data_IF_343599856700
#
_entry.id   IF_343599856700
#
_cell.length_a   1.000
_cell.length_b   1.000
_cell.length_c   1.000
_cell.angle_alpha   90.00
_cell.angle_beta   90.00
_cell.angle_gamma   90.00
#
_symmetry.space_group_name_H-M   'P 1'
#
loop_
_entity.id
_entity.type
_entity.pdbx_description
1 polymer ?
#
# COMPACT_ATOMS: atom_id res chain seq x y z
N UNK A 1 80.47 14.91 22.91
CA UNK A 1 78.94 14.24 23.45
C UNK A 1 77.81 14.77 23.18
N UNK A 2 77.34 14.24 21.94
CA UNK A 2 75.88 14.43 21.23
C UNK A 2 75.25 13.98 22.30
N UNK A 3 74.47 14.57 22.47
CA UNK A 3 73.03 14.47 22.90
C UNK A 3 71.74 14.49 22.30
N UNK A 4 71.19 13.46 21.38
CA UNK A 4 70.41 13.52 20.57
C UNK A 4 68.87 13.62 21.29
N UNK A 5 67.75 14.49 20.56
CA UNK A 5 66.46 14.79 20.83
C UNK A 5 65.56 14.00 20.22
N UNK A 6 65.21 13.05 20.67
CA UNK A 6 63.80 12.54 20.19
C UNK A 6 62.82 12.89 20.45
N UNK A 7 62.70 13.58 19.21
CA UNK A 7 60.91 13.99 18.97
C UNK A 7 60.09 13.19 18.74
N UNK A 8 59.06 12.46 19.52
CA UNK A 8 58.11 11.88 19.59
C UNK A 8 56.66 12.12 18.71
N UNK A 9 56.78 11.96 17.88
CA UNK A 9 55.02 12.60 16.78
C UNK A 9 54.01 11.43 17.34
N UNK A 10 53.51 11.90 17.89
CA UNK A 10 52.14 10.92 18.62
C UNK A 10 50.80 11.61 17.50
N UNK A 11 51.41 10.84 16.45
CA UNK A 11 49.50 10.57 15.51
C UNK A 11 49.09 10.47 16.10
N UNK A 12 47.82 10.93 16.29
CA UNK A 12 46.10 11.00 16.74
C UNK A 12 45.39 10.83 15.42
N UNK A 13 45.27 9.56 14.83
CA UNK A 13 44.38 8.71 13.80
C UNK A 13 43.28 9.36 14.75
N UNK A 14 42.23 10.09 14.56
CA UNK A 14 40.86 10.79 14.55
C UNK A 14 39.92 10.04 13.49
N UNK A 15 39.62 8.55 14.39
CA UNK A 15 38.74 8.21 13.55
C UNK A 15 37.09 8.88 13.18
N UNK A 16 37.02 9.12 12.51
CA UNK A 16 35.84 10.01 11.73
C UNK A 16 34.79 8.69 11.52
N UNK A 17 34.16 8.23 13.06
CA UNK A 17 32.79 7.05 12.74
C UNK A 17 31.87 8.27 11.75
N UNK A 18 31.93 8.07 10.68
CA UNK A 18 31.24 8.46 9.53
C UNK A 18 29.99 7.93 9.60
N UNK A 19 28.89 7.85 10.65
CA UNK A 19 27.70 7.23 11.05
C UNK A 19 26.95 7.69 9.07
N UNK A 20 27.06 6.02 8.90
CA UNK A 20 26.31 6.31 7.33
C UNK A 20 24.91 5.80 7.90
N UNK A 21 23.86 7.13 8.20
CA UNK A 21 22.79 6.77 8.10
C UNK A 21 22.12 6.96 6.91
N UNK A 22 21.90 5.18 6.44
CA UNK A 22 21.11 4.65 5.60
C UNK A 22 20.13 5.41 5.48
N UNK A 23 19.95 6.47 4.32
CA UNK A 23 19.21 7.31 3.84
C UNK A 23 18.04 6.17 2.85
N UNK A 24 17.31 5.48 3.45
CA UNK A 24 16.88 4.99 3.00
C UNK A 24 15.43 6.10 2.58
N UNK A 25 15.39 6.43 1.27
CA UNK A 25 15.01 7.24 0.28
C UNK A 25 13.62 6.87 0.64
N UNK A 26 12.99 7.70 1.38
CA UNK A 26 11.61 7.14 1.62
C UNK A 26 10.23 7.60 0.93
N UNK A 27 10.13 6.74 -0.03
CA UNK A 27 9.50 6.12 -0.81
C UNK A 27 7.65 6.46 -0.64
N UNK A 28 7.11 6.70 -1.67
CA UNK A 28 5.36 6.70 -1.29
C UNK A 28 5.14 5.27 -1.29
N UNK A 29 4.36 4.48 -0.46
CA UNK A 29 3.89 3.42 -0.46
C UNK A 29 2.41 2.99 -0.63
N UNK A 30 1.79 2.10 -0.53
CA UNK A 30 0.49 1.42 -0.11
C UNK A 30 0.56 0.32 1.02
N UNK A 31 0.11 0.27 2.60
CA UNK A 31 0.17 -0.74 2.93
C UNK A 31 -1.19 -1.12 3.78
N UNK A 32 -1.84 -1.78 3.47
CA UNK A 32 -3.43 -2.74 4.03
C UNK A 32 -2.81 -3.90 4.78
N UNK A 33 -3.98 -3.51 5.97
CA UNK A 33 -3.67 -4.25 7.08
C UNK A 33 -5.18 -5.38 6.62
N UNK A 34 -5.20 -6.54 6.50
CA UNK A 34 -6.23 -7.20 6.17
C UNK A 34 -7.06 -7.32 7.63
N UNK A 35 -6.54 -7.20 8.84
CA UNK A 35 -7.17 -7.55 10.30
C UNK A 35 -7.83 -6.06 10.32
N UNK A 36 -7.34 -4.91 10.10
CA UNK A 36 -8.33 -3.94 10.60
C UNK A 36 -9.24 -3.60 9.15
N UNK A 37 -9.00 -4.23 8.10
CA UNK A 37 -9.66 -3.91 6.93
C UNK A 37 -9.62 -2.23 6.60
N UNK A 38 -8.65 -1.76 6.29
CA UNK A 38 -8.44 -0.73 6.18
C UNK A 38 -6.62 -0.60 5.41
N UNK A 39 -6.70 0.74 4.27
CA UNK A 39 -5.51 0.74 3.52
C UNK A 39 -4.78 2.00 3.86
N UNK A 40 -3.61 2.36 3.73
CA UNK A 40 -2.77 3.66 3.96
C UNK A 40 -2.24 3.70 3.17
N UNK A 41 -2.67 5.08 2.40
CA UNK A 41 -1.27 5.36 1.61
C UNK A 41 -0.19 6.09 2.54
N UNK A 42 1.41 6.21 2.39
CA UNK A 42 2.21 6.41 3.24
C UNK A 42 3.09 7.28 2.07
N UNK A 43 3.78 8.29 2.43
CA UNK A 43 4.47 9.07 1.86
C UNK A 43 5.75 9.46 2.74
N UNK A 44 6.63 9.04 2.62
CA UNK A 44 8.17 9.60 3.47
C UNK A 44 8.02 8.85 4.70
N UNK A 45 7.48 7.82 4.63
CA UNK A 45 6.81 7.10 6.80
C UNK A 45 6.14 7.99 6.78
N UNK A 46 5.01 8.81 6.22
CA UNK A 46 4.15 9.47 7.01
C UNK A 46 2.52 9.56 6.38
N UNK A 47 2.11 8.64 7.51
CA UNK A 47 0.20 8.24 6.46
C UNK A 47 -0.33 9.91 6.03
N UNK A 48 -0.06 9.44 4.95
CA UNK A 48 -1.41 10.77 3.90
C UNK A 48 -2.56 10.32 3.59
N UNK A 49 -3.16 9.63 4.23
CA UNK A 49 -4.63 9.10 3.44
C UNK A 49 -4.68 7.49 4.40
N UNK A 50 -6.34 7.46 4.86
CA UNK A 50 -6.65 6.05 5.17
C UNK A 50 -7.95 5.95 4.59
N UNK A 51 -8.17 4.70 4.29
CA UNK A 51 -9.28 4.27 3.33
C UNK A 51 -9.84 2.90 4.04
N UNK A 52 -11.13 2.84 4.37
CA UNK A 52 -12.03 1.80 4.53
C UNK A 52 -11.68 0.26 3.47
N UNK A 53 -11.32 -0.35 3.68
CA UNK A 53 -11.39 -1.37 2.34
C UNK A 53 -12.33 -2.96 2.75
N UNK A 54 -12.33 -4.12 1.57
CA UNK A 54 -12.59 -5.01 1.97
C UNK A 54 -11.97 -6.31 1.12
N UNK A 55 -11.43 -6.94 1.75
CA UNK A 55 -10.37 -8.09 1.55
C UNK A 55 -11.36 -9.54 1.65
N UNK A 56 -11.05 -10.65 0.88
CA UNK A 56 -11.50 -11.75 0.99
C UNK A 56 -12.18 -12.32 1.83
N UNK A 57 -13.31 -12.84 1.90
CA UNK A 57 -14.08 -13.78 3.00
C UNK A 57 -13.43 -15.37 3.00
N UNK A 58 -12.85 -15.50 2.21
CA UNK A 58 -12.45 -16.85 2.36
C UNK A 58 -10.66 -16.88 3.40
N UNK A 59 -10.42 -15.77 3.57
CA UNK A 59 -9.39 -15.29 4.69
C UNK A 59 -8.03 -15.13 3.23
N UNK A 60 -6.41 -15.23 3.94
CA UNK A 60 -5.61 -15.24 3.13
C UNK A 60 -4.87 -16.18 2.39
N UNK A 61 -4.29 -16.06 1.43
CA UNK A 61 -3.42 -16.73 0.43
C UNK A 61 -3.08 -16.94 -0.62
N UNK A 62 -2.43 -17.70 -1.48
CA UNK A 62 -2.35 -17.25 -3.25
C UNK A 62 -1.98 -18.50 -4.12
N UNK A 63 -3.00 -19.15 -3.42
CA UNK A 63 -3.27 -20.86 -4.55
C UNK A 63 -4.50 -20.33 -5.76
N UNK A 64 -4.25 -20.87 -6.52
CA UNK A 64 -4.82 -20.98 -7.77
C UNK A 64 -6.27 -21.42 -7.38
N UNK A 65 -7.60 -20.67 -7.62
CA UNK A 65 -8.87 -21.12 -7.34
C UNK A 65 -9.25 -20.64 -5.95
N UNK A 66 -8.01 -19.87 -4.75
CA UNK A 66 -8.63 -19.74 -3.62
C UNK A 66 -9.66 -19.47 -3.39
N UNK A 67 -9.59 -17.52 -4.00
CA UNK A 67 -10.32 -16.58 -3.82
C UNK A 67 -9.73 -16.23 -2.71
N UNK A 68 -8.51 -16.24 -2.13
CA UNK A 68 -7.93 -15.59 -0.64
C UNK A 68 -7.15 -14.22 -1.17
N UNK A 69 -7.00 -13.51 -0.51
CA UNK A 69 -6.17 -12.46 -0.18
C UNK A 69 -4.61 -13.11 -0.21
N UNK A 70 -3.63 -12.69 -1.16
CA UNK A 70 -1.74 -12.62 -0.88
C UNK A 70 -1.81 -11.66 0.09
N UNK A 71 -0.56 -12.25 0.95
CA UNK A 71 -0.15 -11.45 2.07
C UNK A 71 1.44 -10.96 1.33
N UNK A 72 2.11 -9.40 1.75
CA UNK A 72 3.52 -9.84 1.61
C UNK A 72 3.76 -8.62 0.65
N UNK A 73 5.02 -8.04 -0.15
CA UNK A 73 5.10 -7.45 -1.18
C UNK A 73 4.55 -7.12 -2.52
N UNK A 74 3.55 -6.96 -2.59
CA UNK A 74 3.83 -6.51 -4.17
C UNK A 74 3.96 -5.03 -4.71
N UNK A 75 3.58 -5.00 -6.02
CA UNK A 75 3.47 -3.52 -6.74
C UNK A 75 2.51 -3.76 -7.73
N UNK A 76 1.92 -1.77 -8.05
CA UNK A 76 1.49 -1.79 -8.98
C UNK A 76 2.00 -2.48 -10.37
N UNK A 77 1.21 -3.05 -11.19
CA UNK A 77 2.02 -3.67 -12.40
C UNK A 77 0.92 -2.80 -13.71
N UNK A 78 -0.53 -2.81 -13.00
CA UNK A 78 -0.78 -1.73 -14.49
C UNK A 78 -1.87 -0.84 -13.71
N UNK A 79 -2.65 0.10 -14.35
CA UNK A 79 -4.09 0.80 -13.69
C UNK A 79 -5.09 0.86 -15.09
N UNK A 80 -6.09 1.10 -15.04
CA UNK A 80 -7.13 1.43 -15.45
C UNK A 80 -7.94 2.02 -14.49
N UNK A 81 -9.17 2.92 -16.23
CA UNK A 81 -10.44 3.81 -15.94
C UNK A 81 -9.78 5.02 -15.57
N UNK A 82 -8.69 5.50 -16.05
CA UNK A 82 -8.53 7.09 -15.76
C UNK A 82 -9.44 7.31 -16.39
N UNK A 83 -10.05 8.87 -16.02
CA UNK A 83 -11.11 9.86 -16.28
C UNK A 83 -12.20 9.13 -15.92
N UNK A 84 -12.07 7.65 -15.67
CA UNK A 84 -13.89 7.38 -16.06
C UNK A 84 -14.27 8.19 -14.79
N UNK A 85 -15.98 8.50 -14.62
CA UNK A 85 -17.10 8.76 -14.03
C UNK A 85 -16.97 7.57 -12.98
N UNK A 86 -17.14 8.12 -11.68
CA UNK A 86 -17.61 7.20 -10.28
C UNK A 86 -18.61 6.23 -10.49
N UNK A 87 -18.39 4.86 -10.29
CA UNK A 87 -19.42 3.76 -10.60
C UNK A 87 -19.47 3.25 -12.09
N UNK A 88 -18.44 3.52 -13.26
CA UNK A 88 -18.52 3.41 -14.02
C UNK A 88 -17.93 2.03 -14.21
N UNK A 89 -18.57 1.26 -14.41
CA UNK A 89 -18.52 -0.47 -14.66
C UNK A 89 -16.99 -0.88 -15.74
N UNK A 90 -16.34 -1.46 -14.80
CA UNK A 90 -15.19 -2.16 -16.04
C UNK A 90 -15.16 -3.69 -15.78
N UNK A 91 -15.07 -4.12 -17.26
CA UNK A 91 -14.86 -5.88 -17.39
C UNK A 91 -13.72 -5.54 -18.54
N UNK A 92 -13.14 -6.78 -17.88
CA UNK A 92 -12.11 -7.20 -18.51
C UNK A 92 -11.09 -5.79 -19.10
N UNK A 93 -10.94 -5.16 -17.74
CA UNK A 93 -9.98 -3.81 -17.73
C UNK A 93 -10.53 -3.10 -18.50
N UNK A 94 -11.57 -3.18 -19.49
CA UNK A 94 -12.13 -2.25 -20.33
C UNK A 94 -13.46 -1.12 -20.12
N UNK A 95 -13.40 -0.28 -20.17
CA UNK A 95 -15.31 0.43 -19.79
C UNK A 95 -16.17 -0.10 -20.38
N UNK A 96 -17.38 -0.30 -20.23
CA UNK A 96 -18.00 -1.15 -20.63
C UNK A 96 -19.36 -0.09 -21.34
N UNK A 97 -18.73 1.46 -20.88
CA UNK A 97 -19.99 2.50 -21.57
C UNK A 97 -21.12 2.75 -20.14
N UNK A 98 -21.32 1.63 -19.43
CA UNK A 98 -22.52 1.82 -18.20
C UNK A 98 -22.05 2.40 -17.08
N UNK A 99 -22.68 2.70 -16.18
CA UNK A 99 -22.44 3.09 -14.70
C UNK A 99 -23.72 2.42 -13.95
N UNK A 100 -23.24 2.04 -12.41
CA UNK A 100 -24.12 1.86 -11.76
C UNK A 100 -23.63 2.45 -10.20
N UNK A 101 -25.12 2.61 -9.63
CA UNK A 101 -25.07 3.26 -8.51
C UNK A 101 -24.60 2.61 -6.82
N UNK A 102 -23.98 3.21 -5.94
CA UNK A 102 -23.56 2.59 -5.28
C UNK A 102 -24.83 1.82 -4.27
N UNK A 103 -24.58 0.59 -3.86
CA UNK A 103 -25.92 -0.15 -3.09
C UNK A 103 -26.64 -0.64 -4.09
N UNK A 104 -26.41 -0.95 -5.39
CA UNK A 104 -27.33 -1.80 -6.36
C UNK A 104 -27.53 -3.13 -5.68
N UNK A 105 -28.81 -3.37 -5.15
CA UNK A 105 -28.69 -4.89 -5.05
C UNK A 105 -28.60 -5.57 -6.51
N UNK A 106 -27.70 -7.19 -5.92
CA UNK A 106 -27.47 -7.95 -7.07
C UNK A 106 -26.43 -7.23 -8.02
N UNK A 107 -25.94 -6.61 -8.01
CA UNK A 107 -24.32 -6.45 -8.89
C UNK A 107 -23.17 -6.12 -8.53
N UNK A 108 -22.42 -7.00 -8.22
CA UNK A 108 -20.91 -6.84 -7.97
C UNK A 108 -19.93 -6.97 -8.70
N UNK A 109 -20.27 -5.42 -9.71
CA UNK A 109 -18.93 -5.22 -10.49
C UNK A 109 -17.97 -4.90 -10.02
N UNK A 110 -16.63 -5.01 -10.60
CA UNK A 110 -15.50 -4.04 -10.75
C UNK A 110 -16.14 -2.56 -11.50
N UNK A 111 -15.71 -1.35 -10.14
CA UNK A 111 -15.93 -0.07 -10.80
C UNK A 111 -15.29 0.75 -10.77
N UNK A 112 -15.24 2.44 -11.53
CA UNK A 112 -14.44 3.24 -11.09
C UNK A 112 -12.77 3.34 -11.91
N UNK A 113 -12.15 2.23 -11.07
CA UNK A 113 -11.07 2.37 -11.32
C UNK A 113 -10.20 0.59 -10.79
N UNK A 114 -9.52 0.57 -11.78
CA UNK A 114 -8.82 -0.82 -11.04
C UNK A 114 -7.01 -0.71 -11.46
N UNK A 115 -6.73 -0.98 -10.38
CA UNK A 115 -4.95 -1.33 -9.95
C UNK A 115 -5.05 -2.66 -10.04
N UNK A 116 -3.84 -3.06 -10.71
CA UNK A 116 -3.56 -4.43 -11.14
C UNK A 116 -2.05 -4.59 -10.29
N UNK A 117 -2.20 -6.02 -9.50
CA UNK A 117 -1.04 -6.04 -8.48
C UNK A 117 -0.50 -7.46 -8.91
N UNK A 118 1.31 -6.92 -8.98
CA UNK A 118 1.74 -8.18 -9.33
C UNK A 118 2.65 -8.39 -7.85
N UNK A 119 2.66 -9.93 -7.63
CA UNK A 119 3.53 -10.06 -6.28
C UNK A 119 5.12 -10.39 -6.63
N UNK A 120 5.77 -9.92 -5.71
CA UNK A 120 7.65 -9.73 -5.45
C UNK A 120 7.99 -10.86 -4.75
N UNK A 121 6.87 -11.83 -4.11
CA UNK A 121 8.02 -12.89 -3.27
C UNK A 121 7.24 -14.61 -3.72
N UNK A 122 7.53 -15.21 -3.46
CA UNK A 122 7.11 -16.40 -3.81
C UNK A 122 5.46 -16.98 -2.91
N UNK A 123 5.28 -16.43 -2.11
CA UNK A 123 4.13 -16.62 -1.64
C UNK A 123 2.70 -15.75 -2.06
N UNK A 124 3.64 -14.78 -3.16
CA UNK A 124 2.01 -14.28 -4.06
C UNK A 124 2.37 -14.32 -5.05
N UNK A 125 3.58 -14.69 -5.59
CA UNK A 125 3.67 -14.49 -6.82
C UNK A 125 2.39 -14.86 -8.32
N UNK A 126 1.45 -15.77 -7.68
CA UNK A 126 0.10 -16.26 -8.10
C UNK A 126 -0.87 -14.43 -8.22
N UNK A 127 -0.50 -13.98 -7.65
CA UNK A 127 -1.69 -12.55 -7.71
C UNK A 127 -1.97 -11.74 -8.44
N UNK A 128 -0.68 -11.95 -10.23
CA UNK A 128 -1.01 -11.36 -10.96
C UNK A 128 -1.98 -12.28 -12.21
N UNK A 129 -1.66 -13.36 -12.23
CA UNK A 129 -2.67 -14.32 -12.91
C UNK A 129 -3.74 -14.82 -12.54
N UNK A 130 -3.58 -14.60 -11.04
CA UNK A 130 -5.09 -14.43 -10.36
C UNK A 130 -6.27 -13.45 -10.33
N UNK A 131 -5.14 -12.43 -11.35
CA UNK A 131 -6.12 -10.78 -11.45
C UNK A 131 -6.86 -10.23 -10.18
N UNK A 132 -5.31 -10.30 -9.13
CA UNK A 132 -5.84 -9.36 -7.96
C UNK A 132 -5.59 -8.06 -8.00
N UNK A 133 -6.71 -7.09 -7.39
CA UNK A 133 -6.71 -5.66 -7.88
C UNK A 133 -6.98 -5.15 -6.38
N UNK A 134 -6.60 -4.12 -6.75
CA UNK A 134 -7.48 -2.96 -5.41
C UNK A 134 -8.26 -2.19 -6.93
N UNK A 135 -9.34 -2.06 -6.33
CA UNK A 135 -10.86 -1.50 -7.09
C UNK A 135 -11.90 -0.84 -6.57
N UNK A 136 -12.72 -0.49 -7.45
CA UNK A 136 -14.19 -0.08 -6.74
C UNK A 136 -15.17 -1.15 -6.74
N UNK A 137 -16.39 -1.09 -6.25
CA UNK A 137 -17.37 -1.89 -5.98
C UNK A 137 -18.78 -1.29 -5.89
N UNK A 138 -19.51 -1.21 -6.34
CA UNK A 138 -21.16 -0.98 -6.05
C UNK A 138 -21.59 -1.71 -4.87
N UNK A 139 -20.58 -2.51 -3.98
CA UNK A 139 -21.50 -3.24 -2.59
C UNK A 139 -21.15 -2.59 -1.85
N UNK A 140 -20.97 -0.78 -1.33
CA UNK A 140 -20.20 -0.18 -0.73
C UNK A 140 -20.54 -0.17 1.05
N UNK A 141 -21.80 -0.83 0.71
CA UNK A 141 -22.01 -1.35 2.62
C UNK A 141 -21.45 -2.61 2.92
N UNK A 142 -20.66 -3.10 2.21
CA UNK A 142 -19.90 -4.58 2.89
C UNK A 142 -17.88 -3.82 3.22
N UNK A 143 -17.97 -2.23 2.52
CA UNK A 143 -17.01 -1.89 3.28
C UNK A 143 -16.47 -1.75 4.37
N UNK A 144 -15.42 -2.25 5.16
CA UNK A 144 -15.14 -2.51 6.45
C UNK A 144 -15.15 -3.73 7.02
N UNK A 145 -15.65 -4.79 6.02
CA UNK A 145 -15.29 -6.08 6.36
C UNK A 145 -15.11 -7.13 5.44
N UNK A 146 -14.67 -8.14 5.26
CA UNK A 146 -14.15 -9.04 4.77
C UNK A 146 -15.64 -9.29 3.63
N UNK A 147 -15.22 -9.65 2.69
CA UNK A 147 -16.95 -10.12 1.69
C UNK A 147 -16.09 -10.11 0.00
N UNK A 148 -14.97 -10.09 -0.14
CA UNK A 148 -14.39 -10.22 -1.86
C UNK A 148 -14.16 -11.37 -1.97
N UNK A 149 -13.45 -11.90 -2.86
CA UNK A 149 -13.32 -12.82 -3.75
C UNK A 149 -12.01 -12.84 -3.98
N UNK A 150 -10.90 -12.39 -3.33
CA UNK A 150 -9.30 -12.54 -3.31
C UNK A 150 -8.82 -10.44 -3.50
N UNK A 151 -9.50 -9.68 -4.15
CA UNK A 151 -9.18 -8.68 -4.34
C UNK A 151 -9.41 -7.64 -3.48
N UNK A 152 -8.84 -6.27 -3.46
CA UNK A 152 -8.81 -5.37 -2.07
C UNK A 152 -9.85 -4.41 -2.85
N UNK A 153 -11.28 -4.15 -2.11
CA UNK A 153 -12.52 -3.96 -2.75
C UNK A 153 -12.60 -2.42 -1.95
N UNK A 154 -13.04 -1.25 -2.53
CA UNK A 154 -12.55 0.53 -1.88
C UNK A 154 -14.31 0.63 -2.42
N UNK A 155 -14.43 2.31 -1.96
CA UNK A 155 -15.46 2.75 -2.49
C UNK A 155 -15.11 3.26 -3.57
N UNK A 156 -16.18 3.44 -4.01
CA UNK A 156 -15.79 4.60 -6.00
C UNK A 156 -15.21 5.62 -5.59
N UNK A 157 -15.51 6.53 -4.67
CA UNK A 157 -14.87 7.51 -4.26
C UNK A 157 -13.18 7.46 -3.58
N UNK A 158 -13.52 6.67 -3.16
CA UNK A 158 -11.64 6.31 -2.03
C UNK A 158 -10.93 5.59 -3.18
N UNK A 159 -11.30 4.87 -3.94
CA UNK A 159 -10.46 4.00 -5.13
C UNK A 159 -10.06 4.93 -5.97
N UNK A 160 -10.71 6.29 -6.32
CA UNK A 160 -10.32 7.51 -7.32
C UNK A 160 -9.58 8.20 -6.79
N UNK A 161 -9.79 8.93 -5.23
CA UNK A 161 -8.35 9.25 -5.18
C UNK A 161 -7.03 8.50 -4.45
N UNK A 162 -7.14 7.62 -4.15
CA UNK A 162 -6.21 6.54 -4.40
C UNK A 162 -5.52 6.80 -5.82
N UNK A 163 -6.03 6.48 -6.46
CA UNK A 163 -5.66 5.88 -8.03
C UNK A 163 -5.20 7.22 -8.23
N UNK A 164 -5.63 8.07 -8.35
CA UNK A 164 -4.78 9.52 -8.77
C UNK A 164 -3.39 9.50 -8.02
N UNK A 165 -2.73 9.05 -7.20
CA UNK A 165 -1.78 9.29 -6.14
C UNK A 165 -0.78 7.84 -6.47
N UNK A 166 -1.20 7.06 -7.03
CA UNK A 166 -0.56 5.46 -7.55
C UNK A 166 0.29 5.69 -8.63
N UNK A 167 1.28 5.25 -8.39
CA UNK A 167 1.79 5.10 -10.36
C UNK A 167 2.62 3.41 -10.57
N UNK A 168 2.95 3.34 -11.53
CA UNK A 168 3.09 1.64 -11.99
C UNK A 168 4.60 1.76 -11.06
N UNK A 169 5.02 1.05 -10.34
CA UNK A 169 5.89 -0.01 -9.96
C UNK A 169 6.18 0.45 -8.39
N UNK A 170 4.94 1.24 -7.76
CA UNK A 170 4.95 1.60 -6.49
C UNK A 170 4.41 0.59 -5.92
N UNK A 171 5.29 -0.04 -4.31
CA UNK A 171 4.81 -0.97 -3.89
C UNK A 171 3.58 -1.23 -2.94
N UNK A 172 2.87 -1.98 -2.87
CA UNK A 172 1.65 -2.35 -1.65
C UNK A 172 2.12 -3.43 -0.93
N UNK A 173 2.11 -3.37 0.18
CA UNK A 173 2.14 -4.09 1.28
C UNK A 173 1.00 -4.48 1.70
N UNK A 174 0.75 -5.87 2.18
CA UNK A 174 -0.18 -6.71 2.60
C UNK A 174 0.16 -7.38 3.20
N UNK A 175 -0.73 -7.45 4.65
CA UNK A 175 -0.53 -7.52 5.69
C UNK A 175 -1.56 -7.69 6.70
N UNK A 176 -0.88 -8.90 8.12
CA UNK A 176 -2.22 -9.07 9.26
C UNK A 176 -1.77 -8.14 10.69
N UNK A 177 -0.96 -7.09 10.16
CA UNK A 177 -0.67 -6.49 11.18
C UNK A 177 -1.56 -4.96 11.43
N UNK A 178 -1.86 -5.11 12.80
CA UNK A 178 -2.68 -3.39 12.53
C UNK A 178 -1.73 -2.50 11.86
N UNK A 179 -2.74 -1.31 11.48
CA UNK A 179 -1.74 -0.20 10.45
C UNK A 179 -1.38 0.83 11.55
N UNK A 180 -1.58 1.11 13.08
CA UNK A 180 -1.04 1.86 13.83
C UNK A 180 0.26 1.10 13.77
N UNK A 181 0.72 -0.18 14.08
CA UNK A 181 1.97 -0.72 14.43
C UNK A 181 2.99 -0.23 13.58
N UNK A 182 2.78 -0.21 11.44
CA UNK A 182 3.47 0.05 10.55
C UNK A 182 3.72 1.10 10.48
N UNK A 183 2.75 2.61 11.01
CA UNK A 183 2.50 3.62 10.85
C UNK A 183 2.45 4.54 11.81
N UNK A 184 3.43 4.39 12.79
CA UNK A 184 3.19 5.13 14.64
C UNK A 184 2.63 6.73 14.52
N UNK A 185 1.36 6.96 15.05
CA UNK A 185 1.13 8.33 15.14
C UNK A 185 2.01 9.41 14.57
N UNK A 186 2.12 10.78 14.52
CA UNK A 186 2.39 11.48 13.60
C UNK A 186 3.24 11.78 15.79
N UNK A 187 4.48 12.09 15.96
CA UNK A 187 4.87 12.98 16.81
C UNK A 187 4.20 14.45 17.33
N UNK A 188 2.82 14.59 17.18
CA UNK A 188 1.96 15.82 17.62
C UNK A 188 2.65 16.66 18.81
N UNK A 189 3.80 15.82 19.96
CA UNK A 189 3.72 16.81 21.07
C UNK A 189 4.56 17.42 21.16
N UNK A 190 5.51 18.15 20.53
CA UNK A 190 6.81 18.56 20.62
C UNK A 190 6.45 19.98 20.57
N UNK A 191 5.59 20.77 20.26
CA UNK A 191 5.35 21.94 20.31
C UNK A 191 4.56 22.97 21.69
N UNK A 192 4.14 21.87 22.69
CA UNK A 192 3.27 22.31 23.49
C UNK A 192 4.22 22.56 25.44
N UNK A 193 5.05 22.67 25.32
CA UNK A 193 5.59 22.98 26.25
C UNK A 193 6.89 23.69 26.57
N UNK A 194 6.57 25.30 25.94
CA UNK A 194 7.53 26.36 25.93
C UNK A 194 6.41 27.44 26.14
N UNK A 195 6.09 27.72 27.55
CA UNK A 195 5.74 28.79 28.41
C UNK A 195 5.78 28.92 30.01
#
# INVERSE_FOLDING_TARGET
MNKSCKLSLLLVVGLATRSLFDSQVASSEVVVSVNDQQLAFVDRGRVIARYPISTSKFGIGDGTGSYRTPLGTLFVSAKFGDRLPAGAIIKNRISTGETIQANTPGRDAIVSRVIWLRGMENQNRGAHDRCIYIHGTPEEGRIGKPASFGCIRMRSRDIIQLYDRLHIGMHVIITLRPLDELTPPEQSSLLARSD
#
